data_IF_854790524515
#
_entry.id   IF_854790524515
#
_cell.length_a   1.000
_cell.length_b   1.000
_cell.length_c   1.000
_cell.angle_alpha   90.00
_cell.angle_beta   90.00
_cell.angle_gamma   90.00
#
_symmetry.space_group_name_H-M   'P 1'
#
loop_
_entity.id
_entity.type
_entity.pdbx_description
1 polymer ?
#
# COMPACT_ATOMS: atom_id res chain seq x y z
N UNK A 1 -25.25 -76.40 -24.35
CA UNK A 1 -26.48 -75.60 -23.59
C UNK A 1 -25.82 -74.19 -23.52
N UNK A 2 -26.59 -73.54 -24.85
CA UNK A 2 -27.38 -72.56 -25.03
C UNK A 2 -26.80 -71.16 -23.53
N UNK A 3 -27.00 -69.63 -24.28
CA UNK A 3 -27.63 -68.58 -24.18
C UNK A 3 -25.87 -67.75 -23.21
N UNK A 4 -26.30 -66.77 -23.20
CA UNK A 4 -26.31 -65.81 -24.07
C UNK A 4 -25.42 -64.60 -23.82
N UNK A 5 -25.64 -63.78 -24.87
CA UNK A 5 -25.52 -62.02 -25.39
C UNK A 5 -26.30 -61.25 -24.00
N UNK A 6 -25.38 -60.52 -23.25
CA UNK A 6 -25.87 -58.96 -23.16
C UNK A 6 -24.72 -58.06 -23.37
N UNK A 7 -24.69 -57.37 -24.38
CA UNK A 7 -24.85 -55.83 -24.46
C UNK A 7 -25.15 -54.92 -23.90
N UNK A 8 -24.69 -54.40 -23.33
CA UNK A 8 -25.22 -53.09 -22.14
C UNK A 8 -24.43 -51.74 -22.53
N UNK A 9 -24.69 -51.16 -24.07
CA UNK A 9 -24.90 -49.58 -23.67
C UNK A 9 -24.53 -48.62 -22.67
N UNK A 10 -23.61 -48.70 -22.37
CA UNK A 10 -23.66 -47.38 -21.54
C UNK A 10 -23.96 -46.18 -22.40
N UNK A 11 -24.30 -45.52 -22.43
CA UNK A 11 -24.83 -43.76 -23.05
C UNK A 11 -24.11 -43.02 -21.80
N UNK A 12 -22.38 -42.15 -22.73
CA UNK A 12 -21.87 -41.21 -21.62
C UNK A 12 -22.64 -40.11 -21.82
N UNK A 13 -23.67 -39.71 -21.27
CA UNK A 13 -24.23 -38.42 -21.16
C UNK A 13 -23.04 -37.27 -20.74
N UNK A 14 -22.68 -36.40 -21.77
CA UNK A 14 -22.00 -35.03 -21.74
C UNK A 14 -22.94 -34.68 -21.24
N UNK A 15 -23.12 -34.35 -20.22
CA UNK A 15 -23.89 -33.25 -19.02
C UNK A 15 -22.91 -31.97 -19.20
N UNK A 16 -23.30 -30.94 -20.02
CA UNK A 16 -21.98 -29.63 -20.63
C UNK A 16 -22.20 -29.40 -18.59
N UNK A 17 -20.43 -29.17 -18.81
CA UNK A 17 -20.01 -28.02 -17.52
C UNK A 17 -20.94 -26.73 -17.29
N UNK A 18 -22.00 -26.82 -16.82
CA UNK A 18 -22.41 -25.81 -17.10
C UNK A 18 -21.76 -24.11 -16.06
N UNK A 19 -20.85 -23.69 -16.78
CA UNK A 19 -19.89 -22.32 -16.04
C UNK A 19 -21.08 -21.68 -15.05
N UNK A 20 -21.32 -22.59 -13.97
CA UNK A 20 -21.50 -21.57 -12.55
C UNK A 20 -20.72 -20.24 -12.61
N UNK A 21 -21.48 -18.91 -12.85
CA UNK A 21 -20.56 -18.12 -12.78
C UNK A 21 -19.69 -17.69 -11.03
N UNK A 22 -18.65 -18.39 -11.03
CA UNK A 22 -17.91 -18.06 -9.70
C UNK A 22 -18.39 -16.90 -9.05
N UNK A 23 -19.46 -17.29 -7.80
CA UNK A 23 -19.83 -16.22 -7.24
C UNK A 23 -18.41 -15.67 -6.59
N UNK A 24 -18.39 -14.17 -7.13
CA UNK A 24 -17.53 -13.28 -6.80
C UNK A 24 -17.48 -13.16 -5.08
N UNK A 25 -16.45 -13.43 -4.50
CA UNK A 25 -16.36 -13.57 -2.92
C UNK A 25 -16.87 -11.84 -2.31
N UNK A 26 -17.59 -12.38 -1.13
CA UNK A 26 -18.30 -10.80 -1.15
C UNK A 26 -17.03 -9.95 -0.11
N UNK A 27 -17.20 -8.86 -0.49
CA UNK A 27 -16.01 -7.94 -0.20
C UNK A 27 -15.70 -7.73 1.04
N UNK A 28 -14.97 -7.90 1.99
CA UNK A 28 -15.38 -7.89 3.40
C UNK A 28 -13.91 -7.23 3.67
N UNK A 29 -13.54 -6.41 4.17
CA UNK A 29 -13.02 -6.02 5.36
C UNK A 29 -11.63 -6.78 5.70
N UNK A 30 -9.89 -6.22 5.21
CA UNK A 30 -8.74 -7.25 5.67
C UNK A 30 -8.91 -7.42 6.74
N UNK A 31 -8.56 -8.06 7.29
CA UNK A 31 -7.65 -8.49 9.22
C UNK A 31 -6.83 -7.12 9.03
N UNK A 32 -7.33 -6.09 10.48
CA UNK A 32 -6.55 -5.19 10.94
C UNK A 32 -5.20 -5.02 11.49
N UNK A 33 -4.74 -6.85 11.78
CA UNK A 33 -3.79 -7.28 11.92
C UNK A 33 -2.52 -7.06 10.97
N UNK A 34 -3.25 -7.07 9.34
CA UNK A 34 -2.31 -7.12 8.73
C UNK A 34 -1.81 -5.38 8.33
N UNK A 35 -2.71 -4.65 8.44
CA UNK A 35 -1.75 -3.23 8.56
C UNK A 35 -0.89 -3.20 9.48
N UNK A 36 -0.71 -3.73 10.71
CA UNK A 36 -0.06 -3.68 11.40
C UNK A 36 1.38 -4.29 11.11
N UNK A 37 1.28 -5.75 10.43
CA UNK A 37 2.53 -6.40 9.86
C UNK A 37 3.47 -5.32 8.48
N UNK A 38 2.32 -4.43 8.24
CA UNK A 38 2.45 -3.83 6.60
C UNK A 38 3.64 -2.76 7.56
N UNK A 39 2.84 -1.83 8.52
CA UNK A 39 3.50 -0.69 9.12
C UNK A 39 5.12 -1.29 9.48
N UNK A 40 4.98 -2.33 10.38
CA UNK A 40 6.34 -2.72 11.01
C UNK A 40 7.51 -3.36 10.29
N UNK A 41 7.14 -4.30 8.97
CA UNK A 41 7.71 -3.91 7.49
C UNK A 41 8.15 -2.87 7.26
N UNK A 42 6.96 -1.75 6.85
CA UNK A 42 7.52 -0.22 6.20
C UNK A 42 8.67 0.32 7.03
N UNK A 43 8.03 0.68 8.36
CA UNK A 43 8.93 0.95 9.27
C UNK A 43 10.96 0.25 9.30
N UNK A 44 10.58 -1.24 9.67
CA UNK A 44 12.38 -1.51 9.30
C UNK A 44 12.98 -1.48 7.87
N UNK A 45 11.65 -1.70 6.53
CA UNK A 45 12.70 -1.34 5.35
C UNK A 45 12.82 0.24 5.16
N UNK A 46 12.69 1.42 6.13
CA UNK A 46 12.38 2.72 5.80
C UNK A 46 14.05 2.70 6.52
N UNK A 47 13.95 2.14 7.91
CA UNK A 47 14.96 2.22 8.87
C UNK A 47 16.20 1.45 8.33
N UNK A 48 15.95 0.51 6.86
CA UNK A 48 17.75 0.36 6.83
C UNK A 48 17.79 1.30 5.45
N UNK A 49 16.98 1.78 5.20
CA UNK A 49 17.15 2.89 4.10
C UNK A 49 17.41 2.45 2.84
N UNK A 50 16.93 1.42 2.14
CA UNK A 50 17.12 0.81 1.03
C UNK A 50 15.84 1.36 -0.22
N UNK A 51 15.50 2.02 -0.75
CA UNK A 51 15.31 2.56 -1.67
C UNK A 51 13.92 2.41 -2.50
N UNK A 52 14.92 0.97 -3.02
CA UNK A 52 13.70 -0.22 -3.67
C UNK A 52 12.54 -0.96 -2.84
N UNK A 53 13.63 -1.25 -1.71
CA UNK A 53 12.31 -2.02 -0.54
C UNK A 53 11.54 -0.92 0.40
N UNK A 54 11.90 0.44 0.24
CA UNK A 54 10.82 1.01 0.73
C UNK A 54 9.64 1.08 -0.11
N UNK A 55 9.85 1.33 -1.62
CA UNK A 55 9.68 2.12 -2.50
C UNK A 55 8.11 0.66 -2.68
N UNK A 56 8.30 -0.16 -2.28
CA UNK A 56 7.27 -1.36 -2.09
C UNK A 56 6.01 -1.09 -1.39
N UNK A 57 5.76 -0.53 -0.45
CA UNK A 57 5.14 0.33 0.53
C UNK A 57 4.61 1.21 -0.45
N UNK A 58 4.85 1.85 -1.09
CA UNK A 58 4.18 2.95 -2.05
C UNK A 58 3.14 2.70 -3.07
N UNK A 59 1.79 3.81 -2.66
CA UNK A 59 1.29 3.87 -4.39
C UNK A 59 2.12 5.14 -5.08
N UNK A 60 2.42 4.47 -6.24
CA UNK A 60 2.96 5.78 -6.70
C UNK A 60 1.63 6.69 -8.18
N UNK A 61 1.96 7.91 -8.18
CA UNK A 61 2.68 9.08 -7.49
C UNK A 61 2.40 9.10 -6.44
N UNK A 62 3.29 9.49 -5.51
CA UNK A 62 3.30 9.76 -3.96
C UNK A 62 3.12 11.02 -4.02
N UNK A 63 1.86 11.38 -2.44
CA UNK A 63 1.83 12.63 -2.20
C UNK A 63 2.83 13.57 -0.97
N UNK A 64 3.76 14.27 -1.73
CA UNK A 64 3.65 15.09 -0.11
C UNK A 64 2.98 15.82 0.15
N UNK A 65 2.21 15.90 1.19
CA UNK A 65 1.26 16.97 1.72
C UNK A 65 1.83 17.86 2.36
N UNK A 66 1.99 19.12 2.42
CA UNK A 66 2.38 19.65 3.02
C UNK A 66 1.29 20.24 4.74
N UNK A 67 1.76 20.92 5.55
CA UNK A 67 1.50 20.45 6.78
C UNK A 67 0.19 22.04 6.70
N UNK A 68 0.42 23.03 5.74
CA UNK A 68 -0.71 23.95 6.12
C UNK A 68 -1.89 23.66 4.95
N UNK A 69 -3.36 23.69 5.14
CA UNK A 69 -4.21 23.45 4.19
C UNK A 69 -4.00 24.47 2.83
N UNK A 70 -4.44 23.86 1.72
CA UNK A 70 -4.53 25.00 0.61
C UNK A 70 -3.17 24.80 -0.13
N UNK A 71 -2.24 24.15 0.15
CA UNK A 71 -0.97 24.35 -0.11
C UNK A 71 -0.80 22.82 -1.25
N UNK A 72 -0.35 23.38 -2.66
CA UNK A 72 -0.49 22.19 -3.36
C UNK A 72 0.65 20.85 -2.77
N UNK A 73 0.13 19.70 -2.78
CA UNK A 73 0.69 18.76 -2.64
C UNK A 73 2.22 18.63 -3.68
N UNK A 74 3.29 17.94 -3.43
CA UNK A 74 4.69 17.50 -4.40
C UNK A 74 3.74 16.31 -4.75
N UNK A 75 4.05 15.78 -5.66
CA UNK A 75 3.84 14.65 -6.17
C UNK A 75 5.37 14.04 -7.00
N UNK A 76 5.46 12.38 -6.29
CA UNK A 76 6.67 11.68 -6.60
C UNK A 76 6.55 10.51 -7.32
N UNK A 77 6.91 10.63 -8.35
CA UNK A 77 7.07 9.35 -9.35
C UNK A 77 7.49 8.17 -8.65
N UNK A 78 7.77 6.82 -8.87
CA UNK A 78 8.66 5.99 -8.62
C UNK A 78 9.95 6.37 -8.76
N UNK A 79 10.42 6.07 -9.90
CA UNK A 79 11.65 6.34 -10.21
C UNK A 79 12.37 7.69 -9.78
N UNK A 80 11.42 8.93 -9.32
CA UNK A 80 12.28 9.80 -8.84
C UNK A 80 12.47 9.54 -7.39
N UNK A 81 11.26 8.88 -6.73
CA UNK A 81 11.86 8.51 -5.32
C UNK A 81 12.76 8.03 -4.91
N UNK A 82 13.14 6.90 -5.88
CA UNK A 82 14.09 6.14 -5.79
C UNK A 82 15.62 6.78 -5.87
N UNK A 83 15.63 7.47 -6.85
CA UNK A 83 16.86 8.46 -7.49
C UNK A 83 17.12 9.77 -6.48
N UNK A 84 15.78 10.11 -5.94
CA UNK A 84 16.46 11.09 -4.83
C UNK A 84 15.88 10.72 -3.71
N UNK A 85 16.18 9.30 -3.14
CA UNK A 85 15.60 8.76 -1.81
C UNK A 85 16.37 9.39 -0.78
N UNK A 86 17.66 9.44 -0.74
CA UNK A 86 17.99 9.89 0.48
C UNK A 86 17.94 11.86 0.83
N UNK A 87 18.17 11.73 -0.34
CA UNK A 87 17.75 13.82 0.01
C UNK A 87 16.13 13.97 0.88
N UNK A 88 14.94 12.85 0.26
CA UNK A 88 13.94 12.68 0.75
C UNK A 88 13.98 12.54 1.75
N UNK A 89 14.26 11.63 2.19
CA UNK A 89 14.19 10.69 3.07
C UNK A 89 15.06 10.36 4.64
N UNK A 90 16.09 11.04 4.42
CA UNK A 90 17.54 10.51 5.19
C UNK A 90 18.31 11.44 5.50
N UNK A 91 18.71 12.49 4.55
CA UNK A 91 19.50 13.87 4.96
C UNK A 91 18.47 14.82 4.21
N UNK A 92 18.53 15.74 5.19
CA UNK A 92 18.30 17.36 4.78
C UNK A 92 19.44 18.19 4.30
N UNK A 93 19.66 19.50 4.86
CA UNK A 93 20.72 20.51 4.56
C UNK A 93 21.40 20.27 5.22
N UNK A 94 22.60 20.95 5.34
CA UNK A 94 24.15 20.31 5.86
C UNK A 94 23.97 19.27 6.43
N UNK A 95 23.84 18.53 6.15
CA UNK A 95 23.85 17.12 6.24
C UNK A 95 22.76 16.24 7.85
N UNK A 96 22.17 17.19 8.23
CA UNK A 96 21.31 17.13 9.32
C UNK A 96 20.48 15.72 8.66
N UNK A 97 19.89 14.60 9.18
CA UNK A 97 19.08 13.91 9.26
C UNK A 97 17.58 14.65 9.37
N UNK A 98 16.76 14.00 8.41
CA UNK A 98 15.78 14.66 7.71
C UNK A 98 14.50 14.34 9.07
N UNK A 99 13.38 15.44 9.60
CA UNK A 99 12.50 14.99 10.41
C UNK A 99 12.20 13.88 10.29
N UNK A 100 11.59 13.35 9.24
CA UNK A 100 10.65 11.77 9.08
C UNK A 100 11.56 11.16 9.45
N UNK A 101 13.04 10.66 9.09
CA UNK A 101 13.47 9.70 9.52
C UNK A 101 13.88 9.82 11.28
N UNK A 102 13.85 11.06 11.56
CA UNK A 102 14.15 11.23 12.86
C UNK A 102 12.69 10.13 13.80
N UNK A 103 11.49 10.90 13.66
CA UNK A 103 10.25 10.10 13.80
C UNK A 103 10.04 8.52 13.21
N UNK A 104 10.32 8.07 12.59
CA UNK A 104 10.61 7.08 12.15
C UNK A 104 11.44 6.22 13.30
N UNK A 105 12.70 6.67 13.97
CA UNK A 105 13.68 6.11 14.40
C UNK A 105 12.88 6.26 16.11
N UNK A 106 11.87 6.88 16.35
CA UNK A 106 11.66 7.17 17.54
C UNK A 106 10.07 6.32 17.77
N UNK A 107 9.37 5.95 16.36
CA UNK A 107 8.60 4.89 16.35
C UNK A 107 8.53 3.61 17.12
N UNK A 108 8.07 2.90 17.57
CA UNK A 108 7.82 1.32 18.33
C UNK A 108 7.26 0.58 17.34
N UNK A 109 6.81 0.70 16.39
CA UNK A 109 6.05 -0.52 15.28
C UNK A 109 4.95 -1.00 16.20
N UNK A 110 4.46 -0.47 17.02
CA UNK A 110 2.82 -0.35 18.17
C UNK A 110 2.21 0.34 18.68
N UNK A 111 2.32 1.75 17.49
CA UNK A 111 1.73 2.48 17.35
C UNK A 111 -0.47 2.69 17.65
N UNK A 112 -0.41 3.37 17.59
CA UNK A 112 -2.17 3.19 17.63
C UNK A 112 -2.54 3.49 16.69
N UNK A 113 -3.56 2.62 15.48
CA UNK A 113 -3.68 2.53 14.84
C UNK A 113 -5.52 2.66 14.37
N UNK A 114 -5.43 3.80 14.02
CA UNK A 114 -7.26 4.56 13.69
C UNK A 114 -8.31 3.49 12.83
N UNK A 115 -9.28 3.25 13.83
CA UNK A 115 -10.34 2.76 12.76
C UNK A 115 -11.00 3.43 11.59
N UNK A 116 -10.68 2.98 10.55
CA UNK A 116 -11.50 3.48 9.73
C UNK A 116 -12.33 2.14 8.71
N UNK A 117 -13.47 3.04 8.50
CA UNK A 117 -14.97 2.54 8.20
C UNK A 117 -14.68 1.66 6.50
N UNK A 118 -14.79 0.58 6.62
CA UNK A 118 -15.21 0.23 5.66
C UNK A 118 -16.27 -0.24 4.72
N UNK A 119 -16.23 0.19 3.57
CA UNK A 119 -17.83 0.04 2.74
C UNK A 119 -17.62 -1.00 1.90
N UNK A 120 -18.11 -2.16 2.47
CA UNK A 120 -18.54 -3.29 1.65
C UNK A 120 -19.11 -3.31 0.20
N UNK A 121 -19.85 -2.01 0.01
CA UNK A 121 -20.24 -2.22 -1.79
C UNK A 121 -19.72 -1.54 -2.40
N UNK A 122 -18.79 -0.61 -2.10
CA UNK A 122 -17.21 -0.18 -3.07
C UNK A 122 -15.70 -0.97 -2.50
N UNK A 123 -16.43 -2.02 -1.55
CA UNK A 123 -15.41 -2.74 -1.44
C UNK A 123 -13.52 -2.08 -0.89
N UNK A 124 -13.69 -0.77 -0.26
CA UNK A 124 -13.17 -0.03 0.11
C UNK A 124 -12.87 0.68 1.84
N UNK A 125 -11.62 1.07 1.79
CA UNK A 125 -12.16 2.11 2.64
C UNK A 125 -12.86 3.60 2.96
N UNK A 126 -13.52 4.32 3.53
CA UNK A 126 -14.08 5.45 2.99
C UNK A 126 -12.80 6.30 3.32
N UNK A 127 -11.49 6.20 3.38
CA UNK A 127 -10.78 7.10 3.35
C UNK A 127 -9.10 6.81 4.00
N UNK A 128 -8.14 7.57 4.19
CA UNK A 128 -6.96 6.74 4.59
C UNK A 128 -6.78 6.19 6.10
N UNK A 129 -5.98 5.37 5.98
CA UNK A 129 -5.58 4.94 7.72
C UNK A 129 -4.29 5.53 8.01
N UNK A 130 -4.60 6.93 9.03
CA UNK A 130 -3.39 7.71 9.34
C UNK A 130 -2.66 6.97 10.19
N UNK A 131 -1.05 6.92 10.29
CA UNK A 131 -0.06 6.34 11.38
C UNK A 131 0.56 6.87 11.40
N UNK A 132 1.42 7.94 12.52
CA UNK A 132 2.06 9.16 12.32
C UNK A 132 1.99 9.75 11.00
N UNK A 133 3.01 10.38 10.65
CA UNK A 133 2.59 11.12 9.22
C UNK A 133 2.27 10.33 8.05
N UNK A 134 2.28 8.81 7.77
CA UNK A 134 1.74 8.17 6.73
C UNK A 134 0.55 8.04 6.43
N UNK A 135 -0.21 8.15 5.58
CA UNK A 135 -1.71 7.90 5.16
C UNK A 135 -1.41 6.85 4.11
N UNK A 136 -2.08 5.70 4.99
CA UNK A 136 -2.30 4.32 4.45
C UNK A 136 -3.95 4.02 3.59
N UNK A 137 -3.51 3.39 2.35
CA UNK A 137 -4.68 3.15 1.96
C UNK A 137 -4.57 1.48 1.25
N UNK A 138 -5.55 0.88 1.52
CA UNK A 138 -6.01 -0.60 0.83
C UNK A 138 -6.14 -0.88 -0.78
N UNK A 139 -5.30 -1.68 -0.77
CA UNK A 139 -5.63 -2.22 -2.51
C UNK A 139 -5.88 -3.60 -2.44
N UNK A 140 -6.66 -4.33 -3.25
CA UNK A 140 -7.30 -5.59 -2.81
C UNK A 140 -6.00 -6.40 -3.34
N UNK A 141 -5.65 -5.79 -4.19
CA UNK A 141 -4.52 -6.76 -4.99
C UNK A 141 -3.29 -6.45 -4.70
N UNK A 142 -2.26 -5.43 -4.03
CA UNK A 142 -1.56 -4.90 -3.36
C UNK A 142 -1.08 -4.96 -1.78
N UNK A 143 -2.28 -4.89 -1.24
CA UNK A 143 -2.43 -4.94 0.19
C UNK A 143 -2.39 -3.35 0.30
N UNK A 144 -1.35 -3.05 1.90
CA UNK A 144 -2.05 -1.92 2.45
C UNK A 144 -0.58 -0.90 1.72
N UNK A 145 -0.42 0.05 1.18
CA UNK A 145 0.07 0.85 0.71
C UNK A 145 -0.03 2.70 1.01
N UNK A 146 0.96 3.48 0.96
CA UNK A 146 1.24 5.21 1.63
C UNK A 146 1.11 5.52 0.17
N UNK A 147 -0.23 6.16 0.12
CA UNK A 147 -0.32 7.13 -0.65
C UNK A 147 -0.13 8.08 -0.98
N UNK A 148 0.13 9.40 0.53
CA UNK A 148 0.47 10.22 1.09
C UNK A 148 1.24 10.25 2.09
N UNK A 149 1.54 11.11 2.95
CA UNK A 149 2.21 11.65 3.77
C UNK A 149 2.75 12.90 3.90
N UNK A 150 2.40 13.48 5.24
CA UNK A 150 2.68 14.81 6.00
C UNK A 150 4.00 14.90 5.92
N UNK A 151 4.53 15.82 5.60
CA UNK A 151 6.42 16.34 5.04
C UNK A 151 6.21 17.88 5.60
N UNK A 152 7.61 17.82 6.45
CA UNK A 152 7.71 18.96 7.23
C UNK A 152 8.00 20.02 5.98
N UNK A 153 7.60 21.46 6.85
CA UNK A 153 7.28 22.36 5.47
C UNK A 153 8.54 22.85 5.19
N UNK A 154 9.63 23.17 6.11
CA UNK A 154 11.20 23.37 5.49
C UNK A 154 11.95 22.06 4.79
N UNK A 155 11.60 21.05 4.70
CA UNK A 155 12.00 20.07 4.25
C UNK A 155 11.08 19.92 2.32
N UNK A 156 9.57 20.37 2.66
CA UNK A 156 9.05 20.66 1.25
C UNK A 156 9.70 21.38 0.27
N UNK A 157 9.93 22.51 0.95
CA UNK A 157 10.03 23.54 0.18
C UNK A 157 11.56 23.85 -0.66
N UNK A 158 12.56 22.72 0.42
CA UNK A 158 13.34 22.44 0.42
C UNK A 158 13.64 21.67 -1.17
N UNK A 159 12.91 20.29 -0.73
CA UNK A 159 12.66 19.74 -1.98
C UNK A 159 12.39 20.26 -3.07
N UNK A 160 11.37 21.39 -3.58
CA UNK A 160 10.94 21.65 -4.44
C UNK A 160 11.80 22.94 -4.96
N UNK A 161 12.65 23.50 -4.19
CA UNK A 161 13.93 23.94 -4.72
C UNK A 161 15.17 23.73 -5.26
N UNK A 162 15.36 22.30 -4.89
CA UNK A 162 15.92 21.44 -5.16
C UNK A 162 15.28 20.75 -6.56
N UNK A 163 14.14 20.67 -6.78
CA UNK A 163 13.80 19.51 -8.08
C UNK A 163 13.83 18.23 -7.75
N UNK A 164 13.43 18.37 -6.39
CA UNK A 164 13.61 16.60 -5.96
C UNK A 164 12.75 16.20 -6.63
N UNK A 165 11.61 16.23 -7.20
CA UNK A 165 10.27 15.90 -7.56
C UNK A 165 10.67 15.36 -9.40
N UNK A 166 11.89 15.67 -9.57
CA UNK A 166 12.22 15.31 -11.10
C UNK A 166 13.39 14.14 -11.55
#
# INVERSE_FOLDING_TARGET
>A
MKQSLMLTLCAVSLAGCLNSPASAEPCSAPDPALLRSTWQSFRTATLTGQPEQVARYYKFPVQLLPPMDGMKSMKISRPVFIKNYTELFQRGPADTEIAMLTAMKKSTGKEYIPQTRFDSAKCAFIGPTRIEDYNFVYDKKAGWLVESLYYDNNDLELAKSSQLDR
#
